data_IF_154495621566
#
_entry.id   IF_154495621566
#
_cell.length_a   1.000
_cell.length_b   1.000
_cell.length_c   1.000
_cell.angle_alpha   90.00
_cell.angle_beta   90.00
_cell.angle_gamma   90.00
#
_symmetry.space_group_name_H-M   'P 1'
#
loop_
_entity.id
_entity.type
_entity.pdbx_description
1 polymer ?
#
# COMPACT_ATOMS: atom_id res chain seq x y z
N UNK A 1 -63.67 -2.32 -51.99
CA UNK A 1 -63.06 -1.28 -51.33
C UNK A 1 -62.63 -1.05 -50.23
N UNK A 2 -60.81 -0.84 -50.53
CA UNK A 2 -60.37 -0.18 -49.58
C UNK A 2 -60.46 -0.56 -48.66
N UNK A 3 -59.32 -0.40 -47.15
CA UNK A 3 -57.87 -0.32 -47.30
C UNK A 3 -57.47 -0.27 -46.78
N UNK A 4 -56.64 -0.47 -46.22
CA UNK A 4 -55.62 0.65 -45.43
C UNK A 4 -54.90 0.11 -44.13
N UNK A 5 -54.04 -0.63 -44.71
CA UNK A 5 -53.21 -1.01 -43.48
C UNK A 5 -52.20 -0.38 -42.79
N UNK A 6 -52.27 -0.34 -41.65
CA UNK A 6 -51.11 0.62 -41.04
C UNK A 6 -49.97 0.04 -40.57
N UNK A 7 -49.12 0.37 -40.92
CA UNK A 7 -47.77 -0.25 -40.86
C UNK A 7 -47.29 0.32 -39.72
N UNK A 8 -46.71 0.11 -38.44
CA UNK A 8 -46.10 -0.27 -37.08
C UNK A 8 -44.98 -0.28 -37.40
N UNK A 9 -44.38 0.63 -37.92
CA UNK A 9 -42.31 -0.06 -37.87
C UNK A 9 -41.78 0.58 -36.62
N UNK A 10 -41.49 -0.15 -35.41
CA UNK A 10 -41.41 0.04 -34.33
C UNK A 10 -39.79 -0.63 -34.62
N UNK A 11 -39.05 0.43 -34.20
CA UNK A 11 -37.57 0.35 -34.14
C UNK A 11 -36.75 -0.26 -32.82
N UNK A 12 -36.43 -1.16 -32.75
CA UNK A 12 -35.33 -2.09 -31.98
C UNK A 12 -34.43 -0.83 -31.89
N UNK A 13 -34.59 -0.58 -30.65
CA UNK A 13 -33.12 0.27 -30.39
C UNK A 13 -32.09 -0.75 -29.76
N UNK A 14 -31.88 -1.39 -30.28
CA UNK A 14 -30.74 -2.53 -29.25
C UNK A 14 -29.95 -1.13 -28.99
N UNK A 15 -29.98 -1.01 -27.36
CA UNK A 15 -28.84 -0.28 -26.64
C UNK A 15 -27.86 -1.54 -26.31
N UNK A 16 -26.47 -1.45 -27.32
CA UNK A 16 -25.54 -1.77 -26.47
C UNK A 16 -24.53 -1.12 -25.36
N UNK A 17 -25.02 -1.64 -24.45
CA UNK A 17 -24.19 -1.10 -23.13
C UNK A 17 -22.95 -1.99 -22.73
N UNK A 18 -22.00 -1.31 -23.53
CA UNK A 18 -20.63 -1.82 -23.28
C UNK A 18 -19.95 -1.82 -22.22
N UNK A 19 -20.09 -3.29 -21.19
CA UNK A 19 -19.34 -3.31 -20.33
C UNK A 19 -18.21 -2.51 -20.44
N UNK A 20 -17.58 -1.82 -20.26
CA UNK A 20 -15.92 -1.68 -20.01
C UNK A 20 -15.32 -1.82 -18.56
N UNK A 21 -14.53 -3.29 -18.75
CA UNK A 21 -14.15 -3.61 -17.98
C UNK A 21 -13.09 -2.18 -16.84
N UNK A 22 -13.75 -1.87 -15.90
CA UNK A 22 -13.09 -0.99 -15.10
C UNK A 22 -11.82 -1.34 -15.01
N UNK A 23 -10.35 -0.82 -15.07
CA UNK A 23 -9.28 -1.11 -15.05
C UNK A 23 -9.28 -0.73 -13.47
N UNK A 24 -8.84 -1.88 -12.76
CA UNK A 24 -8.91 -1.89 -11.33
C UNK A 24 -7.58 -1.01 -10.68
N UNK A 25 -7.70 0.19 -11.05
CA UNK A 25 -6.35 1.12 -10.20
C UNK A 25 -6.27 1.41 -8.89
N UNK A 26 -5.27 0.34 -8.12
CA UNK A 26 -4.93 0.43 -7.18
C UNK A 26 -4.58 2.24 -6.62
N UNK A 27 -5.68 2.64 -6.46
CA UNK A 27 -5.95 4.23 -5.78
C UNK A 27 -5.34 4.54 -4.63
N UNK A 28 -4.14 5.03 -4.38
CA UNK A 28 -3.65 5.71 -3.04
C UNK A 28 -4.64 6.87 -2.83
N UNK A 29 -5.67 6.43 -1.55
CA UNK A 29 -6.49 7.30 -1.02
C UNK A 29 -6.06 8.51 -0.37
N UNK A 30 -5.55 9.32 -0.03
CA UNK A 30 -5.34 10.48 0.89
C UNK A 30 -6.63 10.91 1.71
N UNK A 31 -6.63 10.65 2.60
CA UNK A 31 -7.62 11.15 3.93
C UNK A 31 -6.92 11.84 4.94
N UNK A 32 -7.31 13.53 4.87
CA UNK A 32 -6.43 14.45 5.22
C UNK A 32 -7.72 14.77 6.57
N UNK A 33 -7.62 14.22 7.90
CA UNK A 33 -8.25 14.53 9.03
C UNK A 33 -6.99 15.60 10.16
N UNK A 34 -7.24 16.90 10.50
CA UNK A 34 -6.92 17.65 11.60
C UNK A 34 -5.47 17.79 11.40
N UNK A 35 -4.78 17.92 10.24
CA UNK A 35 -3.33 18.05 10.35
C UNK A 35 -2.68 16.94 10.29
N UNK A 36 -3.34 15.92 10.25
CA UNK A 36 -2.57 14.76 9.83
C UNK A 36 -2.52 13.89 9.19
N UNK A 37 -1.86 13.48 7.97
CA UNK A 37 -1.86 12.58 6.83
C UNK A 37 -1.43 11.56 6.88
N UNK A 38 -2.90 10.64 6.65
CA UNK A 38 -2.97 9.00 6.17
C UNK A 38 -2.70 8.39 5.55
N UNK A 39 -1.56 8.15 5.34
CA UNK A 39 -0.54 7.25 3.58
C UNK A 39 -1.29 5.65 3.79
N UNK A 40 -1.89 5.18 3.01
CA UNK A 40 -2.43 3.75 2.78
C UNK A 40 -1.47 3.30 1.96
N UNK A 41 -0.28 2.52 2.39
CA UNK A 41 0.17 1.59 1.63
C UNK A 41 0.03 0.04 1.77
N UNK A 42 -0.12 -0.28 -0.09
CA UNK A 42 -0.30 -1.53 -0.35
C UNK A 42 0.94 -2.43 0.10
N UNK A 43 0.11 -3.76 0.57
CA UNK A 43 1.45 -4.38 0.70
C UNK A 43 0.75 -5.68 -0.04
N UNK A 44 2.26 -6.05 -0.95
CA UNK A 44 2.40 -7.36 -1.74
C UNK A 44 2.33 -8.65 -0.76
N UNK A 45 1.67 -9.93 -1.34
CA UNK A 45 2.12 -11.17 -0.88
C UNK A 45 4.10 -11.65 -1.12
N UNK A 46 4.28 -12.48 -0.15
CA UNK A 46 5.62 -12.58 -0.37
C UNK A 46 6.32 -13.02 -1.62
N UNK A 47 7.21 -12.60 -2.34
CA UNK A 47 7.87 -13.42 -3.50
C UNK A 47 8.67 -14.63 -2.76
N UNK A 48 8.78 -15.40 -4.18
CA UNK A 48 9.05 -16.73 -4.12
C UNK A 48 10.47 -16.83 -3.59
N UNK A 49 11.08 -17.51 -3.13
CA UNK A 49 12.64 -17.69 -2.18
C UNK A 49 13.68 -16.90 -2.86
N UNK A 50 14.20 -15.60 -2.53
CA UNK A 50 15.52 -14.92 -3.75
C UNK A 50 16.48 -15.82 -3.56
N UNK A 51 16.96 -15.95 -4.88
CA UNK A 51 18.74 -16.01 -4.50
C UNK A 51 19.63 -15.54 -3.44
N UNK A 52 19.08 -14.11 -2.75
CA UNK A 52 20.02 -13.29 -2.06
C UNK A 52 19.25 -13.82 -0.89
N UNK A 53 19.59 -13.30 0.37
CA UNK A 53 19.77 -12.37 1.56
C UNK A 53 19.36 -11.27 1.81
N UNK A 54 18.56 -10.39 2.28
CA UNK A 54 18.60 -8.91 2.84
C UNK A 54 19.74 -9.01 4.29
N UNK A 55 21.02 -8.33 4.30
CA UNK A 55 21.79 -8.03 5.56
C UNK A 55 21.28 -6.85 5.98
N UNK A 56 20.79 -6.58 7.36
CA UNK A 56 20.87 -5.12 7.96
C UNK A 56 22.09 -4.40 8.42
N UNK A 57 22.11 -3.38 7.87
CA UNK A 57 22.95 -2.13 8.42
C UNK A 57 22.31 -1.00 9.04
N UNK A 58 23.04 -0.36 9.40
CA UNK A 58 22.46 1.18 10.57
C UNK A 58 21.28 1.57 9.15
N UNK A 59 20.47 2.03 9.71
CA UNK A 59 19.38 2.50 9.16
C UNK A 59 19.56 4.12 9.01
N UNK A 60 18.54 5.14 8.71
CA UNK A 60 18.16 6.60 8.63
C UNK A 60 17.30 6.89 9.74
N UNK A 61 17.41 7.94 10.90
CA UNK A 61 16.52 8.02 11.84
C UNK A 61 14.86 8.32 11.24
N UNK A 62 14.95 9.12 10.05
CA UNK A 62 13.72 9.43 9.46
C UNK A 62 13.68 8.65 8.29
N UNK A 63 12.84 8.98 7.29
CA UNK A 63 12.78 8.95 6.04
C UNK A 63 11.35 9.47 5.52
N UNK A 64 11.69 10.42 4.15
CA UNK A 64 10.37 10.65 3.66
C UNK A 64 9.59 10.04 3.39
N UNK A 65 8.15 10.63 3.44
CA UNK A 65 6.77 9.90 3.58
C UNK A 65 7.05 9.77 1.79
N UNK A 66 7.03 11.02 1.61
CA UNK A 66 6.64 10.85 -0.02
C UNK A 66 7.64 9.86 -1.08
N UNK A 67 8.79 9.35 0.42
CA UNK A 67 10.19 8.47 -0.95
C UNK A 67 9.24 7.07 -0.60
N UNK A 68 8.38 6.59 -0.08
CA UNK A 68 7.73 5.60 -0.22
C UNK A 68 7.37 5.03 -1.45
N UNK A 69 7.69 3.85 -1.73
CA UNK A 69 7.19 3.45 -3.24
C UNK A 69 5.81 2.27 -2.59
N UNK A 70 6.59 1.93 -2.07
CA UNK A 70 5.62 0.47 -1.20
C UNK A 70 5.91 -0.16 -0.03
N UNK A 71 5.22 -1.00 0.16
CA UNK A 71 5.66 -1.84 1.73
C UNK A 71 5.63 -3.45 1.23
N UNK A 72 6.18 -3.99 2.41
CA UNK A 72 6.38 -5.13 2.69
C UNK A 72 6.13 -5.74 3.82
N UNK A 73 5.19 -6.56 4.01
CA UNK A 73 5.32 -7.40 5.48
C UNK A 73 6.57 -8.62 5.27
N UNK A 74 7.32 -8.17 6.11
CA UNK A 74 8.52 -9.45 6.56
C UNK A 74 8.63 -10.35 8.09
N UNK A 75 7.20 -9.96 8.66
CA UNK A 75 7.11 -10.63 9.67
C UNK A 75 5.87 -9.56 10.69
N UNK A 76 5.56 -10.74 11.88
CA UNK A 76 5.27 -9.52 12.84
C UNK A 76 5.60 -8.49 13.33
N UNK A 77 7.02 -8.33 13.65
CA UNK A 77 7.67 -7.22 14.44
C UNK A 77 8.64 -6.38 13.06
N UNK A 78 8.41 -6.72 11.62
CA UNK A 78 8.75 -5.65 10.91
C UNK A 78 8.36 -5.40 9.82
N UNK A 79 8.34 -4.50 9.33
CA UNK A 79 7.69 -3.80 7.66
C UNK A 79 9.16 -3.30 6.64
N UNK A 80 9.22 -3.89 5.31
CA UNK A 80 10.17 -3.34 4.73
C UNK A 80 9.59 -2.42 3.67
N UNK A 81 10.34 -0.99 3.72
CA UNK A 81 9.82 0.18 2.80
C UNK A 81 10.85 0.09 1.70
N UNK A 82 10.04 0.37 0.08
CA UNK A 82 11.16 0.07 -0.89
C UNK A 82 10.83 1.94 -1.11
N UNK A 83 12.22 2.50 -0.97
CA UNK A 83 12.01 3.59 -1.44
C UNK A 83 12.10 4.24 -2.98
N UNK A 84 11.45 5.36 -3.69
CA UNK A 84 11.71 5.72 -5.05
C UNK A 84 13.33 5.54 -5.68
N UNK A 85 14.05 5.69 -4.87
CA UNK A 85 15.74 5.27 -4.98
C UNK A 85 16.33 3.59 -5.71
N UNK A 86 14.86 3.38 -4.66
CA UNK A 86 15.34 1.27 -4.93
C UNK A 86 15.95 1.11 -3.27
N UNK A 87 16.06 1.99 -2.79
CA UNK A 87 16.54 1.39 -1.38
C UNK A 87 15.62 0.82 -0.79
N UNK A 88 15.51 -0.36 0.32
CA UNK A 88 14.97 -1.52 0.82
C UNK A 88 15.16 -0.78 2.49
N UNK A 89 13.86 -0.29 3.04
CA UNK A 89 14.56 -0.04 4.54
C UNK A 89 13.28 -0.80 5.39
N UNK A 90 14.02 -1.14 6.45
CA UNK A 90 13.42 -2.23 7.41
C UNK A 90 12.70 -1.21 8.42
N UNK A 91 11.73 -1.28 8.56
CA UNK A 91 11.20 -0.06 10.05
C UNK A 91 11.06 -1.78 11.20
N UNK A 92 11.14 -1.48 12.56
CA UNK A 92 11.09 -2.41 13.32
C UNK A 92 10.57 -1.48 14.30
N UNK A 93 9.78 -3.00 15.06
CA UNK A 93 8.34 -2.36 15.56
C UNK A 93 8.80 -2.75 17.33
N UNK A 94 8.97 -1.99 18.30
CA UNK A 94 9.05 -1.77 19.65
C UNK A 94 8.40 -3.48 20.71
N UNK A 95 7.10 -3.66 19.58
CA UNK A 95 6.40 -5.47 19.87
C UNK A 95 6.28 -5.84 18.96
N UNK A 96 5.55 -7.03 18.75
CA UNK A 96 4.49 -7.50 18.32
C UNK A 96 3.52 -6.66 17.71
N UNK A 97 3.21 -6.85 16.50
CA UNK A 97 2.13 -6.29 15.85
C UNK A 97 1.19 -7.18 14.67
N UNK A 98 0.48 -7.67 15.68
CA UNK A 98 -0.74 -8.73 15.43
C UNK A 98 -1.54 -8.38 14.52
N UNK A 99 -2.01 -9.05 13.73
CA UNK A 99 -3.10 -8.59 12.33
C UNK A 99 -2.21 -7.47 11.32
N UNK A 100 -1.41 -7.02 11.30
CA UNK A 100 -0.76 -6.17 9.93
C UNK A 100 -0.66 -7.25 8.73
N UNK A 101 -0.47 -8.44 8.89
CA UNK A 101 -0.27 -9.18 7.93
C UNK A 101 -1.86 -9.83 7.42
N UNK A 102 -2.58 -9.96 8.49
CA UNK A 102 -4.16 -10.86 7.90
C UNK A 102 -4.99 -9.97 7.06
N UNK A 103 -4.85 -8.36 7.18
CA UNK A 103 -5.61 -7.69 6.03
C UNK A 103 -4.51 -6.91 4.81
N UNK A 104 -3.55 -7.52 5.05
CA UNK A 104 -2.68 -7.25 3.49
C UNK A 104 -2.37 -5.88 3.13
N UNK A 105 -2.15 -4.98 4.35
CA UNK A 105 -2.23 -3.65 4.47
C UNK A 105 -1.87 -3.03 5.52
N UNK A 106 -1.66 -1.77 5.92
CA UNK A 106 -1.05 -1.14 6.75
C UNK A 106 -1.46 0.18 6.43
N UNK A 107 -1.68 1.00 7.68
CA UNK A 107 -1.75 2.90 7.71
C UNK A 107 -0.43 3.14 8.26
N UNK A 108 0.27 4.94 7.56
CA UNK A 108 1.20 5.29 8.22
C UNK A 108 0.74 6.42 8.69
N UNK A 109 0.84 7.09 9.76
CA UNK A 109 0.71 8.14 10.27
C UNK A 109 1.51 9.20 10.56
N UNK A 110 2.02 10.73 9.93
CA UNK A 110 2.70 11.23 9.83
C UNK A 110 2.34 12.96 9.97
N UNK A 111 3.27 13.91 10.61
CA UNK A 111 3.04 14.96 10.74
C UNK A 111 3.49 15.58 9.59
N UNK A 112 3.09 17.68 10.14
CA UNK A 112 3.57 17.90 9.39
C UNK A 112 5.25 18.01 8.22
N UNK A 113 5.76 17.70 8.90
CA UNK A 113 7.25 17.85 8.36
C UNK A 113 7.18 16.81 7.79
N UNK A 114 5.82 15.98 7.32
CA UNK A 114 6.15 14.78 6.36
C UNK A 114 7.26 13.81 6.02
N UNK A 115 7.90 13.47 7.62
CA UNK A 115 8.60 12.33 7.50
C UNK A 115 8.28 11.50 8.77
N UNK A 116 8.69 10.13 8.79
CA UNK A 116 8.52 9.33 9.42
C UNK A 116 9.81 8.64 9.79
N UNK A 117 9.34 8.80 11.13
CA UNK A 117 10.98 9.10 11.75
C UNK A 117 10.58 7.57 12.98
N UNK A 118 11.60 6.94 13.50
CA UNK A 118 11.85 6.46 14.42
C UNK A 118 11.31 6.75 16.03
N UNK A 119 11.02 5.80 17.14
CA UNK A 119 10.09 6.24 18.37
C UNK A 119 8.91 7.56 18.37
N UNK A 120 8.52 7.84 17.16
CA UNK A 120 7.99 9.07 16.84
C UNK A 120 6.75 8.76 15.87
N UNK A 121 6.70 8.42 14.86
CA UNK A 121 5.40 7.53 14.06
C UNK A 121 5.47 5.86 14.25
N UNK A 122 4.08 5.60 13.92
CA UNK A 122 3.31 4.46 14.28
C UNK A 122 2.97 3.94 13.39
N UNK A 123 2.65 2.28 12.65
CA UNK A 123 2.08 1.90 11.84
C UNK A 123 0.64 1.53 12.04
N UNK A 124 -0.15 1.71 11.59
CA UNK A 124 -1.40 1.29 12.28
C UNK A 124 -2.04 0.09 11.18
N UNK A 125 -2.79 -0.93 11.69
CA UNK A 125 -3.33 -1.98 11.42
C UNK A 125 -4.70 -1.61 10.87
N UNK A 126 -5.50 -2.32 9.92
CA UNK A 126 -6.51 -2.14 9.70
C UNK A 126 -7.56 -1.95 10.41
N UNK A 127 -7.24 -3.02 11.81
CA UNK A 127 -8.22 -3.15 12.89
C UNK A 127 -7.36 -1.56 13.87
N UNK A 128 -6.91 -0.69 13.61
CA UNK A 128 -6.79 0.37 14.50
C UNK A 128 -5.64 0.03 15.36
N UNK A 129 -4.97 -1.10 15.76
CA UNK A 129 -4.15 -1.28 16.26
C UNK A 129 -2.32 -0.36 15.96
N UNK A 130 -2.31 0.58 16.66
CA UNK A 130 -0.76 0.92 16.80
C UNK A 130 0.56 0.20 16.70
N UNK A 131 1.59 0.46 16.48
CA UNK A 131 2.83 -0.29 16.42
C UNK A 131 3.72 1.01 16.15
N UNK A 132 4.56 1.06 17.40
CA UNK A 132 5.19 2.20 17.17
C UNK A 132 6.77 1.77 16.77
N UNK A 133 7.43 2.73 15.29
CA UNK A 133 8.94 2.22 15.03
C UNK A 133 9.60 2.41 15.62
N UNK A 134 10.39 1.46 16.10
CA UNK A 134 11.68 1.51 17.02
C UNK A 134 13.02 1.92 16.62
N UNK A 135 13.17 1.05 15.34
CA UNK A 135 14.41 1.70 14.04
C UNK A 135 14.31 1.52 13.10
N UNK A 136 15.10 2.01 12.20
CA UNK A 136 15.49 1.65 10.90
C UNK A 136 16.25 0.92 10.90
N UNK A 137 16.50 -0.05 9.66
CA UNK A 137 17.61 -0.66 8.99
C UNK A 137 17.47 -0.26 7.52
N UNK A 138 18.49 -0.43 6.96
CA UNK A 138 19.13 -0.81 5.82
C UNK A 138 19.26 -1.59 5.43
N UNK A 139 18.96 -2.46 4.44
CA UNK A 139 18.43 -3.48 3.53
C UNK A 139 19.83 -3.77 2.40
N UNK A 140 20.71 -4.27 2.89
CA UNK A 140 21.53 -4.53 1.93
C UNK A 140 21.03 -6.15 0.60
N UNK A 141 21.64 -6.23 -0.67
CA UNK A 141 21.45 -7.71 -0.97
C UNK A 141 22.34 -7.98 -0.62
N UNK A 142 22.86 -9.80 -0.14
CA UNK A 142 23.75 -10.21 0.56
C UNK A 142 23.34 -11.58 -0.79
N UNK A 143 24.28 -11.99 -1.71
CA UNK A 143 24.25 -13.06 -2.56
C UNK A 143 24.58 -14.57 -2.05
N UNK A 144 23.66 -15.74 -1.78
CA UNK A 144 24.73 -16.44 -1.58
C UNK A 144 25.42 -17.53 -2.48
N UNK A 145 26.61 -17.71 -2.06
CA UNK A 145 27.64 -18.37 -2.87
C UNK A 145 27.64 -19.64 -2.37
#
# INVERSE_FOLDING_TARGET
MTSGGIWNLLPLLVGLFGAQPGAVGQSVTRLIIQDEVILRVPVQPHPIVPEFEWAEKKGPKCIPAAAIRRGMLSGAEQVDFILSGGSRVRARFDENCPALDFYGGFYLQYGRDQQICARREAVMSRMGRSCTIERFKLLVPKFRH
#
